data_IF_813742307521
#
_entry.id   IF_813742307521
#
_cell.length_a   1.000
_cell.length_b   1.000
_cell.length_c   1.000
_cell.angle_alpha   90.00
_cell.angle_beta   90.00
_cell.angle_gamma   90.00
#
_symmetry.space_group_name_H-M   'P 1'
#
loop_
_entity.id
_entity.type
_entity.pdbx_description
1 polymer ?
#
# COMPACT_ATOMS: atom_id res chain seq x y z
N UNK A 1 -8.09 -23.61 12.35
CA UNK A 1 -8.44 -22.30 12.99
C UNK A 1 -9.74 -22.33 13.54
N UNK A 2 -10.64 -22.40 15.09
CA UNK A 2 -11.93 -22.26 15.65
C UNK A 2 -12.39 -20.81 14.98
N UNK A 3 -13.45 -20.80 14.51
CA UNK A 3 -14.24 -19.64 14.41
C UNK A 3 -14.73 -18.86 15.56
N UNK A 4 -14.58 -17.56 15.79
CA UNK A 4 -14.78 -17.00 17.39
C UNK A 4 -16.28 -16.74 16.93
N UNK A 5 -17.08 -16.70 18.03
CA UNK A 5 -18.31 -16.58 18.34
C UNK A 5 -18.58 -15.46 18.28
N UNK A 6 -19.75 -14.32 17.40
CA UNK A 6 -20.02 -13.21 17.61
C UNK A 6 -20.78 -13.08 19.02
N UNK A 7 -20.20 -12.46 19.68
CA UNK A 7 -20.82 -11.46 21.18
C UNK A 7 -22.03 -10.62 20.73
N UNK A 8 -23.17 -10.90 20.97
CA UNK A 8 -24.18 -10.24 20.95
C UNK A 8 -24.49 -9.06 21.83
N UNK A 9 -23.52 -8.26 21.83
CA UNK A 9 -23.31 -7.58 22.57
C UNK A 9 -22.45 -6.13 22.36
N UNK A 10 -21.27 -6.67 21.86
CA UNK A 10 -20.22 -5.23 21.71
C UNK A 10 -21.31 -4.69 20.25
N UNK A 11 -21.60 -3.66 20.59
CA UNK A 11 -22.13 -2.56 19.51
C UNK A 11 -21.13 -1.34 19.06
N UNK A 12 -19.90 -1.96 20.09
CA UNK A 12 -18.68 -1.05 19.40
C UNK A 12 -18.10 -1.52 18.52
N UNK A 13 -18.86 -0.71 17.13
CA UNK A 13 -18.03 -1.37 15.74
C UNK A 13 -16.80 -0.03 16.94
N UNK A 14 -15.47 -0.67 16.33
CA UNK A 14 -14.37 0.24 16.51
C UNK A 14 -13.97 1.15 15.74
N UNK A 15 -13.78 2.25 15.95
CA UNK A 15 -13.88 3.41 15.11
C UNK A 15 -12.81 3.62 14.52
N UNK A 16 -12.95 3.20 13.48
CA UNK A 16 -11.94 3.03 11.74
C UNK A 16 -11.51 4.48 12.15
N UNK A 17 -10.04 4.66 12.01
CA UNK A 17 -9.51 5.82 11.77
C UNK A 17 -8.26 5.87 11.31
N UNK A 18 -8.30 5.99 9.73
CA UNK A 18 -6.91 6.15 9.57
C UNK A 18 -5.54 6.92 10.07
N UNK A 19 -6.14 7.74 10.17
CA UNK A 19 -4.74 9.12 10.82
C UNK A 19 -4.51 8.59 12.37
N UNK A 20 -4.98 7.22 12.46
CA UNK A 20 -4.34 6.93 14.17
C UNK A 20 -3.71 5.33 13.79
N UNK A 21 -3.90 4.61 12.72
CA UNK A 21 -3.46 3.54 12.19
C UNK A 21 -4.43 2.85 12.69
N UNK A 22 -5.81 3.12 13.31
CA UNK A 22 -6.87 2.13 12.87
C UNK A 22 -7.58 1.78 12.12
N UNK A 23 -7.29 0.61 12.16
CA UNK A 23 -7.63 -0.70 10.70
C UNK A 23 -8.31 -1.55 11.34
N UNK A 24 -9.41 -1.83 10.54
CA UNK A 24 -10.27 -2.81 10.81
C UNK A 24 -9.65 -4.05 11.41
N UNK A 25 -10.41 -5.44 12.38
CA UNK A 25 -8.89 -5.85 12.68
C UNK A 25 -8.95 -7.34 11.75
N UNK A 26 -9.21 -6.92 10.45
CA UNK A 26 -9.20 -8.06 9.31
C UNK A 26 -7.89 -7.77 8.57
N UNK A 27 -7.50 -6.26 8.97
CA UNK A 27 -6.34 -5.59 8.26
C UNK A 27 -5.25 -4.71 9.25
N UNK A 28 -5.10 -5.17 10.45
CA UNK A 28 -4.58 -5.00 11.56
C UNK A 28 -3.24 -5.86 11.23
N UNK A 29 -1.87 -5.60 11.34
CA UNK A 29 -0.52 -6.11 11.95
C UNK A 29 -0.27 -6.54 13.27
N UNK A 30 -1.71 -6.55 13.67
CA UNK A 30 -1.53 -6.88 14.74
C UNK A 30 -1.78 -8.96 15.53
N UNK A 31 -0.56 -9.39 15.63
CA UNK A 31 -0.75 -10.83 15.93
C UNK A 31 0.58 -11.31 14.56
N UNK A 32 0.95 -9.93 14.23
CA UNK A 32 2.61 -10.47 13.47
C UNK A 32 2.12 -11.01 11.72
N UNK A 33 1.12 -10.98 11.68
CA UNK A 33 0.79 -11.40 10.17
C UNK A 33 0.61 -9.90 9.57
N UNK A 34 1.38 -10.14 8.32
CA UNK A 34 1.48 -9.00 7.28
C UNK A 34 0.50 -8.88 6.67
N UNK A 35 0.03 -7.52 6.78
CA UNK A 35 -1.44 -6.95 6.20
C UNK A 35 -0.50 -6.64 4.89
N UNK A 36 -1.24 -7.59 3.44
CA UNK A 36 -0.64 -7.14 2.05
C UNK A 36 -1.75 -5.80 1.51
N UNK A 37 -1.18 -4.47 1.78
CA UNK A 37 -1.55 -3.65 1.10
C UNK A 37 -1.56 -3.88 -0.08
N UNK A 38 -1.80 -3.00 -1.16
CA UNK A 38 -1.85 -2.79 -2.57
C UNK A 38 -1.61 -1.01 -2.88
N UNK A 39 -0.48 -0.58 -3.79
CA UNK A 39 -1.12 0.81 -4.26
C UNK A 39 -1.47 0.24 -5.48
N UNK A 40 -2.13 2.24 -5.74
CA UNK A 40 -3.13 2.10 -6.78
C UNK A 40 -2.11 1.34 -8.22
N UNK A 41 -0.87 1.67 -7.76
CA UNK A 41 -0.10 1.10 -9.75
C UNK A 41 -0.41 -0.29 -9.43
N UNK A 42 0.19 -1.15 -8.24
CA UNK A 42 -0.25 -2.34 -8.18
C UNK A 42 -1.65 -3.48 -8.48
N UNK A 43 -2.36 -2.16 -8.01
CA UNK A 43 -4.18 -2.55 -8.11
C UNK A 43 -4.49 -2.55 -9.40
N UNK A 44 -4.18 -1.60 -10.34
CA UNK A 44 -3.95 -1.23 -11.79
C UNK A 44 -3.79 -2.58 -12.71
N UNK A 45 -2.41 -2.90 -12.04
CA UNK A 45 -1.36 -4.11 -13.04
C UNK A 45 -2.04 -5.23 -12.72
N UNK A 46 -2.21 -5.54 -11.53
CA UNK A 46 -2.90 -6.80 -11.28
C UNK A 46 -4.37 -7.12 -11.82
N UNK A 47 -5.55 -6.25 -11.54
CA UNK A 47 -6.31 -6.44 -12.47
C UNK A 47 -6.33 -6.47 -13.62
N UNK A 48 -5.69 -5.46 -14.72
CA UNK A 48 -5.18 -5.58 -15.76
C UNK A 48 -4.81 -7.05 -16.42
N UNK A 49 -3.80 -7.61 -15.39
CA UNK A 49 -3.24 -8.89 -15.55
C UNK A 49 -4.68 -9.73 -16.13
N UNK A 50 -5.42 -9.58 -14.98
CA UNK A 50 -6.81 -10.82 -14.42
C UNK A 50 -7.68 -10.81 -15.41
N UNK A 51 -7.70 -9.45 -16.24
CA UNK A 51 -9.20 -9.30 -17.15
C UNK A 51 -8.55 -9.16 -18.46
N UNK A 52 -7.22 -9.58 -19.03
CA UNK A 52 -6.54 -9.69 -19.81
C UNK A 52 -6.82 -11.62 -20.21
N UNK A 53 -6.80 -12.11 -18.86
CA UNK A 53 -6.50 -13.28 -18.55
C UNK A 53 -8.14 -14.41 -19.21
N UNK A 54 -7.61 -14.97 -20.52
CA UNK A 54 -8.87 -15.44 -21.32
C UNK A 54 -9.27 -16.46 -20.81
N UNK A 55 -8.87 -17.55 -19.27
CA UNK A 55 -9.02 -18.32 -18.99
C UNK A 55 -9.93 -18.18 -17.52
N UNK A 56 -9.97 -16.55 -17.72
CA UNK A 56 -10.83 -16.02 -16.11
C UNK A 56 -12.21 -15.90 -16.38
N UNK A 57 -13.23 -16.06 -15.96
CA UNK A 57 -14.84 -15.82 -16.28
C UNK A 57 -14.80 -14.26 -15.98
N UNK A 58 -14.08 -14.07 -14.90
CA UNK A 58 -14.24 -12.72 -14.30
C UNK A 58 -13.69 -11.26 -16.07
N UNK A 59 -12.67 -11.92 -16.31
CA UNK A 59 -12.32 -10.78 -17.86
C UNK A 59 -13.71 -11.18 -18.96
N UNK A 60 -14.38 -12.13 -18.92
CA UNK A 60 -15.63 -11.56 -19.74
C UNK A 60 -16.84 -11.05 -19.09
N UNK A 61 -16.91 -10.74 -18.01
CA UNK A 61 -17.45 -10.27 -17.55
C UNK A 61 -17.29 -8.47 -17.11
N UNK A 62 -16.40 -8.51 -17.04
CA UNK A 62 -15.71 -7.06 -17.28
C UNK A 62 -15.89 -6.18 -18.74
N UNK A 63 -15.83 -7.20 -19.57
CA UNK A 63 -15.00 -6.56 -21.04
C UNK A 63 -16.68 -6.59 -21.30
N UNK A 64 -17.89 -7.00 -20.91
CA UNK A 64 -19.18 -6.84 -21.33
C UNK A 64 -19.82 -5.61 -20.83
N UNK A 65 -19.08 -4.89 -20.07
CA UNK A 65 -19.50 -3.53 -18.96
C UNK A 65 -20.80 -4.38 -18.17
N UNK A 66 -20.43 -5.39 -17.34
CA UNK A 66 -21.79 -5.94 -16.73
C UNK A 66 -21.82 -5.29 -15.45
N UNK A 67 -20.16 -4.88 -14.75
CA UNK A 67 -19.76 -4.39 -13.76
C UNK A 67 -19.83 -2.91 -13.60
N UNK A 68 -20.28 -2.08 -13.31
CA UNK A 68 -20.31 -0.51 -13.02
C UNK A 68 -19.25 -0.09 -12.14
N UNK A 69 -19.21 -0.86 -11.04
CA UNK A 69 -18.01 -0.18 -10.09
C UNK A 69 -16.66 -0.93 -10.58
N UNK A 70 -16.21 -1.82 -11.17
CA UNK A 70 -15.51 -2.72 -11.46
C UNK A 70 -14.94 -1.39 -12.55
N UNK A 71 -15.52 -1.23 -13.44
CA UNK A 71 -15.38 -0.07 -14.58
C UNK A 71 -14.88 1.41 -13.99
N UNK A 72 -15.59 2.05 -12.95
CA UNK A 72 -14.86 3.31 -12.41
C UNK A 72 -13.85 2.99 -11.83
N UNK A 73 -13.78 1.73 -11.17
CA UNK A 73 -12.58 1.73 -10.36
C UNK A 73 -11.01 1.70 -11.31
N UNK A 74 -11.53 1.01 -12.05
CA UNK A 74 -10.69 0.78 -13.74
C UNK A 74 -10.27 2.24 -14.17
N UNK A 75 -11.36 2.98 -14.48
CA UNK A 75 -10.68 4.29 -15.03
C UNK A 75 -10.03 5.36 -13.47
N UNK A 76 -10.77 4.94 -12.05
CA UNK A 76 -9.93 6.26 -11.01
C UNK A 76 -8.28 5.20 -10.98
N UNK A 77 -7.98 3.97 -11.06
CA UNK A 77 -6.89 3.05 -11.61
C UNK A 77 -6.10 4.25 -12.53
N UNK A 78 -6.71 3.44 -13.43
CA UNK A 78 -5.93 4.33 -14.83
C UNK A 78 -5.50 5.97 -14.71
N UNK A 79 -6.74 6.67 -13.91
CA UNK A 79 -6.20 8.15 -14.03
C UNK A 79 -5.30 8.11 -13.18
N UNK A 80 -5.17 7.58 -11.81
CA UNK A 80 -4.46 8.07 -10.70
C UNK A 80 -3.11 7.46 -10.49
N UNK A 81 -3.02 5.95 -11.14
CA UNK A 81 -1.39 5.11 -11.36
C UNK A 81 -0.38 6.13 -11.46
N UNK A 82 0.54 6.16 -11.19
CA UNK A 82 1.56 7.02 -11.24
C UNK A 82 2.72 6.28 -11.53
N UNK A 83 2.54 4.54 -11.69
CA UNK A 83 3.60 4.01 -12.50
C UNK A 83 2.80 3.07 -13.03
N UNK A 84 3.58 2.72 -14.35
CA UNK A 84 2.23 2.41 -15.09
C UNK A 84 3.51 1.08 -15.89
N UNK A 85 4.52 1.11 -15.75
CA UNK A 85 5.68 0.03 -16.27
C UNK A 85 5.65 -0.97 -15.30
N UNK A 86 5.54 -2.00 -15.63
CA UNK A 86 5.69 -3.18 -14.50
C UNK A 86 6.76 -3.33 -13.93
N UNK A 87 7.96 -3.25 -14.41
CA UNK A 87 9.52 -3.06 -13.63
C UNK A 87 9.62 -2.36 -13.27
N UNK A 88 8.73 -0.99 -12.92
CA UNK A 88 8.98 -0.15 -12.08
C UNK A 88 8.05 0.00 -10.78
N UNK A 89 6.48 -0.62 -11.70
CA UNK A 89 6.10 -1.18 -10.18
C UNK A 89 6.49 -2.14 -9.02
N UNK A 90 7.14 -3.13 -10.03
CA UNK A 90 8.17 -4.31 -9.14
C UNK A 90 9.51 -3.37 -7.85
N UNK A 91 10.00 -2.33 -8.80
CA UNK A 91 10.98 -1.94 -8.16
C UNK A 91 9.93 -1.14 -7.08
N UNK A 92 9.31 -0.43 -7.22
CA UNK A 92 8.67 0.68 -6.34
C UNK A 92 7.89 -0.47 -4.67
N UNK A 93 8.02 -1.92 -4.91
CA UNK A 93 7.50 -2.54 -4.49
C UNK A 93 8.84 -3.49 -3.31
N UNK A 94 9.34 -3.56 -4.15
CA UNK A 94 10.75 -3.80 -3.00
C UNK A 94 11.32 -2.64 -2.83
N UNK A 95 11.47 -1.64 -2.98
CA UNK A 95 11.98 -0.14 -2.32
C UNK A 95 11.22 0.07 -0.99
N UNK A 96 9.74 -0.33 -0.82
CA UNK A 96 8.80 -0.12 0.13
C UNK A 96 8.93 -1.18 1.24
N UNK A 97 9.10 -2.34 0.89
CA UNK A 97 9.74 -3.81 1.75
C UNK A 97 10.76 -3.61 2.32
N UNK A 98 11.51 -2.95 1.75
CA UNK A 98 13.41 -2.78 2.17
C UNK A 98 12.97 -1.60 3.69
N UNK A 99 12.03 -1.05 3.45
CA UNK A 99 11.42 -0.34 4.80
C UNK A 99 10.27 -0.60 5.86
N UNK A 100 9.83 -2.11 5.66
CA UNK A 100 9.30 -2.47 6.54
C UNK A 100 9.67 -2.71 7.82
N UNK A 101 10.79 -3.34 8.29
CA UNK A 101 11.37 -3.67 9.21
C UNK A 101 11.55 -2.80 10.25
N UNK A 102 11.07 -2.20 11.40
CA UNK A 102 11.84 -1.37 12.75
C UNK A 102 12.64 -2.05 12.78
N UNK A 103 14.14 -1.49 12.99
CA UNK A 103 15.54 -1.70 13.74
C UNK A 103 16.07 -3.24 13.06
N UNK A 104 15.78 -3.40 11.72
CA UNK A 104 16.34 -4.35 11.10
C UNK A 104 17.80 -4.61 11.67
N UNK A 105 18.57 -5.79 11.12
CA UNK A 105 20.04 -5.53 11.60
C UNK A 105 20.38 -6.35 10.47
N UNK A 106 21.21 -6.03 10.01
CA UNK A 106 22.55 -7.09 8.49
C UNK A 106 22.74 -8.23 9.30
N UNK A 107 22.89 -8.94 8.60
CA UNK A 107 23.83 -10.64 8.83
C UNK A 107 25.15 -9.91 9.74
N UNK A 108 25.80 -9.27 9.61
CA UNK A 108 27.12 -8.34 10.29
C UNK A 108 26.94 -8.01 11.77
N UNK A 109 25.10 -7.58 11.68
CA UNK A 109 24.92 -6.74 12.81
C UNK A 109 24.64 -5.72 13.57
N UNK A 110 24.99 -4.47 12.14
CA UNK A 110 25.06 -3.25 11.74
C UNK A 110 23.58 -2.68 12.09
N UNK A 111 22.59 -2.14 12.79
CA UNK A 111 21.30 -1.47 12.24
C UNK A 111 20.97 -0.80 10.64
N UNK A 112 19.97 -1.77 9.94
CA UNK A 112 19.91 -1.13 9.09
C UNK A 112 18.88 0.15 8.61
N UNK A 113 19.27 0.97 7.93
CA UNK A 113 18.58 2.53 7.46
C UNK A 113 16.90 2.20 7.19
N UNK A 114 16.41 1.16 7.34
CA UNK A 114 14.32 0.99 7.84
C UNK A 114 14.19 1.52 8.64
N UNK A 115 13.01 2.38 8.11
CA UNK A 115 11.73 2.91 8.67
C UNK A 115 11.25 2.28 9.59
N UNK A 116 10.69 1.21 9.18
CA UNK A 116 9.65 0.23 10.03
C UNK A 116 8.29 0.71 10.10
N UNK A 117 7.94 0.97 8.43
CA UNK A 117 6.78 0.95 7.88
C UNK A 117 5.38 0.36 7.76
N UNK A 118 4.63 0.53 8.63
CA UNK A 118 2.97 -0.66 7.92
C UNK A 118 2.85 -0.54 6.66
N UNK A 119 2.13 -1.87 6.78
CA UNK A 119 2.00 -1.86 5.13
C UNK A 119 1.03 -0.64 4.59
N UNK A 120 0.10 0.15 5.64
CA UNK A 120 -0.73 1.11 5.23
C UNK A 120 0.23 2.03 4.85
N UNK A 121 1.26 3.15 5.93
CA UNK A 121 2.29 3.76 5.50
C UNK A 121 2.55 3.89 4.07
N UNK A 122 3.10 2.48 4.15
CA UNK A 122 4.03 1.80 2.42
C UNK A 122 3.20 2.01 1.28
N UNK A 123 1.40 2.13 1.22
CA UNK A 123 0.42 2.22 0.42
C UNK A 123 0.45 3.42 0.06
N UNK A 124 0.50 4.31 1.38
CA UNK A 124 0.01 5.82 1.10
C UNK A 124 1.35 6.62 0.39
N UNK A 125 2.60 6.17 1.23
CA UNK A 125 3.94 6.93 0.22
C UNK A 125 3.71 6.90 -1.13
N UNK A 126 3.06 5.74 -1.10
CA UNK A 126 3.46 5.29 -3.06
C UNK A 126 2.13 5.92 -3.93
N UNK A 127 1.04 6.20 -3.18
CA UNK A 127 -0.33 7.04 -3.96
C UNK A 127 0.29 8.31 -3.73
N UNK A 128 0.15 9.28 -2.55
CA UNK A 128 -0.04 10.33 -2.51
C UNK A 128 1.06 11.26 -3.26
N UNK A 129 2.67 10.62 -3.23
CA UNK A 129 3.58 11.57 -4.12
C UNK A 129 3.75 12.30 -3.51
N UNK A 130 3.94 12.50 -2.22
CA UNK A 130 4.26 13.86 -1.39
C UNK A 130 6.18 14.03 -1.73
N UNK A 131 6.33 15.11 -1.86
CA UNK A 131 8.00 15.13 -1.89
C UNK A 131 8.45 16.18 -0.69
N UNK A 132 7.94 16.58 0.23
CA UNK A 132 8.73 16.93 1.97
C UNK A 132 8.06 15.73 2.70
N UNK A 133 8.64 16.09 3.58
CA UNK A 133 8.67 14.93 5.01
C UNK A 133 7.35 15.80 5.98
N UNK A 134 7.36 17.00 5.81
CA UNK A 134 6.29 18.09 6.22
C UNK A 134 4.78 17.72 5.76
N UNK A 135 5.10 17.83 4.24
CA UNK A 135 3.73 17.16 3.66
C UNK A 135 3.22 15.46 4.27
N UNK A 136 4.45 15.01 3.75
CA UNK A 136 4.30 13.22 4.42
C UNK A 136 3.68 13.29 5.43
N UNK A 137 4.08 13.62 6.41
CA UNK A 137 3.49 13.84 8.21
C UNK A 137 2.15 14.20 8.42
N UNK A 138 1.80 15.31 7.29
CA UNK A 138 0.54 16.15 7.46
C UNK A 138 -0.51 15.09 6.92
N UNK A 139 -0.02 14.58 5.69
CA UNK A 139 -0.90 13.39 4.81
C UNK A 139 -0.92 12.18 5.59
N UNK A 140 -0.17 11.71 6.07
CA UNK A 140 -0.18 10.14 7.24
C UNK A 140 0.21 10.56 7.96
N UNK A 141 -0.40 11.08 9.53
CA UNK A 141 0.03 11.52 10.62
C UNK A 141 0.57 10.01 11.54
N UNK A 142 0.56 8.95 10.65
CA UNK A 142 0.99 7.47 11.68
C UNK A 142 2.80 7.87 11.02
N UNK A 143 3.21 9.01 10.31
CA UNK A 143 4.81 8.71 9.96
C UNK A 143 4.98 9.99 11.09
N UNK A 144 4.37 10.32 11.87
CA UNK A 144 5.26 10.84 12.80
C UNK A 144 6.23 10.94 13.55
N UNK A 145 6.29 9.64 13.87
CA UNK A 145 7.39 8.82 14.98
C UNK A 145 9.18 8.37 14.20
N UNK A 146 8.73 8.49 12.33
CA UNK A 146 9.64 8.41 11.78
C UNK A 146 10.75 9.51 11.55
N UNK A 147 11.83 9.16 11.32
CA UNK A 147 13.05 9.21 11.11
C UNK A 147 12.47 10.55 9.73
N UNK A 148 13.43 12.06 10.03
CA UNK A 148 12.83 12.29 9.21
C UNK A 148 14.11 12.79 7.93
N UNK A 149 15.07 11.99 8.13
CA UNK A 149 16.54 12.13 7.10
C UNK A 149 16.26 11.14 6.65
N UNK A 150 15.90 9.89 7.13
CA UNK A 150 15.36 8.68 6.28
C UNK A 150 13.96 8.59 5.41
N UNK A 151 13.24 9.59 6.24
CA UNK A 151 11.88 9.47 5.74
C UNK A 151 12.20 9.97 4.21
N UNK A 152 12.92 11.64 4.40
CA UNK A 152 13.48 12.51 3.10
C UNK A 152 13.71 11.51 1.73
N UNK A 153 14.78 10.50 2.23
CA UNK A 153 15.62 9.67 1.27
C UNK A 153 14.68 8.44 0.87
N UNK A 154 13.76 8.27 1.60
CA UNK A 154 13.06 7.11 0.29
C UNK A 154 12.09 7.66 -0.26
N UNK A 155 11.43 9.29 0.23
CA UNK A 155 11.00 9.90 -0.65
C UNK A 155 11.26 10.80 -1.85
N UNK A 156 12.86 10.59 -2.13
CA UNK A 156 13.68 11.25 -2.96
C UNK A 156 13.70 10.15 -4.02
N UNK A 157 13.67 9.04 -3.37
CA UNK A 157 13.92 7.63 -4.45
C UNK A 157 12.50 7.51 -4.80
N UNK A 158 11.77 7.53 -4.43
CA UNK A 158 10.20 7.85 -4.77
C UNK A 158 9.76 8.72 -5.73
N UNK A 159 10.71 9.63 -5.54
CA UNK A 159 10.35 10.90 -6.74
C UNK A 159 11.33 10.37 -7.94
N UNK A 160 12.09 9.93 -7.56
CA UNK A 160 13.32 9.25 -8.77
C UNK A 160 12.52 8.65 -9.61
N UNK A 161 12.33 7.01 -9.26
CA UNK A 161 11.82 6.46 -9.52
C UNK A 161 10.01 6.79 -10.64
N UNK A 162 9.18 7.79 -9.95
CA UNK A 162 8.56 8.27 -11.00
C UNK A 162 8.90 9.18 -12.21
N UNK A 163 10.26 9.62 -12.10
CA UNK A 163 11.05 10.56 -12.94
C UNK A 163 10.91 9.49 -14.22
N UNK A 164 11.44 8.20 -13.88
CA UNK A 164 11.62 7.65 -15.25
C UNK A 164 10.10 6.95 -15.83
N UNK A 165 9.37 7.27 -15.33
CA UNK A 165 7.94 6.64 -16.27
C UNK A 165 7.56 8.17 -17.26
N UNK A 166 7.92 9.54 -17.21
CA UNK A 166 7.23 10.31 -17.76
C UNK A 166 7.58 9.93 -19.32
#
# INVERSE_FOLDING_TARGET
MPGRRRHPGNKDAEQEDATQGKLPRGFSEEGGDEVNTISISEALTLLREKLDDPDRPSGAAAKDGANPVLQKTMEYLDTFSRYKDLDTVRQLRTLLIENSEANAYDEEGNETDSLGLTGFERAQLANLAVETVEEAKNLIPTLEPRDDQKLQQLIDELSTLRKFQA
#
